data_IF_566085562268
#
_entry.id   IF_566085562268
#
_cell.length_a   1.000
_cell.length_b   1.000
_cell.length_c   1.000
_cell.angle_alpha   90.00
_cell.angle_beta   90.00
_cell.angle_gamma   90.00
#
_symmetry.space_group_name_H-M   'P 1'
#
loop_
_entity.id
_entity.type
_entity.pdbx_description
1 polymer ?
#
# COMPACT_ATOMS: atom_id res chain seq x y z
N UNK A 1 -15.12 7.02 -26.35
CA UNK A 1 -14.36 8.11 -26.14
C UNK A 1 -13.67 8.66 -24.63
N UNK A 2 -13.32 9.49 -24.26
CA UNK A 2 -12.72 9.20 -22.57
C UNK A 2 -12.52 10.91 -22.94
N UNK A 3 -13.00 10.95 -21.43
CA UNK A 3 -12.69 12.37 -21.04
C UNK A 3 -11.51 12.76 -20.17
N UNK A 4 -10.76 13.87 -19.84
CA UNK A 4 -9.82 14.53 -19.72
C UNK A 4 -10.55 15.98 -18.72
N UNK A 5 -9.76 16.26 -17.32
CA UNK A 5 -10.01 16.81 -16.37
C UNK A 5 -9.19 18.04 -17.07
N UNK A 6 -9.73 19.31 -17.18
CA UNK A 6 -8.38 20.63 -17.18
C UNK A 6 -8.32 20.85 -15.67
N UNK A 7 -7.04 20.86 -15.41
CA UNK A 7 -6.03 21.14 -13.69
C UNK A 7 -6.48 22.58 -13.72
N UNK A 8 -7.06 23.10 -14.45
CA UNK A 8 -7.51 24.82 -14.01
C UNK A 8 -8.52 25.13 -13.45
N UNK A 9 -9.45 24.64 -14.78
CA UNK A 9 -10.67 24.69 -14.49
C UNK A 9 -11.75 23.35 -14.11
N UNK A 10 -11.37 22.18 -14.62
CA UNK A 10 -12.31 21.58 -14.41
C UNK A 10 -12.93 21.24 -15.09
N UNK A 11 -12.89 22.04 -16.77
CA UNK A 11 -13.70 21.09 -17.43
C UNK A 11 -13.51 20.30 -18.45
N UNK A 12 -14.58 19.48 -18.67
CA UNK A 12 -14.36 17.77 -19.40
C UNK A 12 -13.83 18.30 -20.26
N UNK A 13 -12.41 17.84 -21.42
CA UNK A 13 -12.14 17.46 -23.01
C UNK A 13 -12.14 16.22 -23.08
N UNK A 14 -13.43 15.77 -23.88
CA UNK A 14 -13.20 14.24 -25.14
C UNK A 14 -12.33 14.52 -25.86
N UNK A 15 -11.61 12.94 -25.76
CA UNK A 15 -10.91 12.52 -26.61
C UNK A 15 -11.26 11.36 -27.37
N UNK A 16 -10.80 10.80 -28.62
CA UNK A 16 -11.05 9.41 -29.04
C UNK A 16 -9.74 8.83 -28.72
N UNK A 17 -9.61 8.05 -27.67
CA UNK A 17 -8.29 7.11 -26.98
C UNK A 17 -7.74 6.07 -28.31
N UNK A 18 -8.68 5.43 -29.26
CA UNK A 18 -8.45 4.65 -30.10
C UNK A 18 -7.23 5.13 -31.29
N UNK A 19 -7.10 6.32 -31.33
CA UNK A 19 -6.39 7.34 -32.27
C UNK A 19 -4.59 7.03 -31.75
N UNK A 20 -4.47 6.84 -30.84
CA UNK A 20 -3.70 6.91 -29.81
C UNK A 20 -2.78 5.45 -29.40
N UNK A 21 -1.47 5.24 -28.99
CA UNK A 21 -1.03 4.13 -28.50
C UNK A 21 -0.49 4.45 -27.07
N UNK A 22 -0.92 3.27 -26.16
CA UNK A 22 -0.08 3.59 -24.66
C UNK A 22 1.00 3.80 -24.78
N UNK A 23 1.21 4.66 -23.70
CA UNK A 23 2.58 5.09 -23.43
C UNK A 23 2.56 7.06 -23.90
N UNK A 24 2.24 6.84 -24.99
CA UNK A 24 2.14 8.13 -25.94
C UNK A 24 1.59 9.50 -24.92
N UNK A 25 2.05 10.40 -25.17
CA UNK A 25 1.99 12.14 -24.20
C UNK A 25 1.25 12.59 -25.81
N UNK A 26 0.14 12.91 -24.54
CA UNK A 26 -0.89 14.14 -25.81
C UNK A 26 -0.84 14.96 -24.60
N UNK A 27 -0.67 16.06 -25.66
CA UNK A 27 -1.10 17.66 -25.27
C UNK A 27 -2.56 18.10 -25.45
N UNK A 28 -3.28 18.97 -24.51
CA UNK A 28 -4.67 19.32 -24.64
C UNK A 28 -4.57 20.90 -24.31
N UNK A 29 -5.39 21.26 -25.09
CA UNK A 29 -5.47 22.56 -24.83
C UNK A 29 -6.94 23.02 -24.55
N UNK A 30 -7.15 23.57 -23.52
CA UNK A 30 -8.54 23.66 -22.19
C UNK A 30 -9.43 24.67 -23.17
N UNK A 31 -10.54 24.40 -24.19
CA UNK A 31 -11.44 25.42 -24.35
C UNK A 31 -12.08 26.43 -23.84
N UNK A 32 -12.12 26.33 -22.28
CA UNK A 32 -12.49 27.35 -21.34
C UNK A 32 -12.05 28.38 -21.08
N UNK A 33 -10.27 27.38 -20.22
CA UNK A 33 -9.17 28.72 -19.72
C UNK A 33 -8.31 28.69 -20.34
N UNK A 34 -7.50 27.68 -21.72
CA UNK A 34 -7.01 27.91 -22.46
C UNK A 34 -5.31 27.29 -21.74
N UNK A 35 -5.55 26.60 -20.72
CA UNK A 35 -4.35 26.16 -20.22
C UNK A 35 -4.16 24.95 -21.17
N UNK A 36 -2.85 24.32 -21.42
CA UNK A 36 -2.46 23.42 -22.01
C UNK A 36 -1.73 22.47 -21.19
N UNK A 37 -2.11 21.03 -20.66
CA UNK A 37 -1.39 20.62 -20.25
C UNK A 37 -1.21 18.97 -20.64
N UNK A 38 -0.46 18.23 -20.75
CA UNK A 38 0.02 17.12 -21.04
C UNK A 38 -0.51 15.97 -20.08
N UNK A 39 -1.03 14.85 -20.65
CA UNK A 39 -1.46 13.14 -20.16
C UNK A 39 -0.56 12.58 -20.73
N UNK A 40 -0.16 11.37 -20.42
CA UNK A 40 0.22 10.06 -20.70
C UNK A 40 -0.91 9.06 -20.95
N UNK A 41 -0.96 8.60 -22.01
CA UNK A 41 -2.25 7.20 -22.49
C UNK A 41 -1.25 6.07 -21.45
N UNK A 42 -1.86 6.01 -20.30
CA UNK A 42 -1.19 4.84 -19.99
C UNK A 42 -2.29 3.54 -19.89
N UNK A 43 -1.70 2.21 -20.04
CA UNK A 43 -1.93 1.31 -19.79
C UNK A 43 -3.07 1.60 -18.92
N UNK A 44 -4.28 2.18 -19.18
CA UNK A 44 -5.36 2.05 -18.39
C UNK A 44 -5.40 0.30 -17.63
N UNK A 45 -5.35 0.23 -16.57
CA UNK A 45 -5.88 -0.82 -15.81
C UNK A 45 -7.68 -0.49 -15.92
N UNK A 46 -7.99 -1.05 -16.93
CA UNK A 46 -9.20 -0.67 -16.75
C UNK A 46 -10.01 -1.49 -15.40
N UNK A 47 -10.41 -0.56 -14.95
CA UNK A 47 -11.46 -0.85 -13.68
C UNK A 47 -12.52 -1.85 -14.71
N UNK A 48 -12.32 -2.91 -14.97
CA UNK A 48 -13.70 -3.99 -15.48
C UNK A 48 -13.94 -4.66 -14.19
N UNK A 49 -15.31 -3.55 -14.05
CA UNK A 49 -16.48 -4.02 -13.13
C UNK A 49 -16.75 -5.46 -14.09
N UNK A 50 -16.41 -6.47 -13.70
CA UNK A 50 -16.94 -8.19 -14.34
C UNK A 50 -16.99 -8.86 -12.68
N UNK A 51 -18.21 -8.86 -12.22
CA UNK A 51 -18.44 -9.92 -11.78
C UNK A 51 -17.81 -10.98 -12.20
N UNK A 52 -16.45 -11.31 -11.82
CA UNK A 52 -16.45 -12.71 -11.68
C UNK A 52 -16.44 -13.55 -10.29
N UNK A 53 -17.11 -14.46 -9.99
CA UNK A 53 -17.08 -15.84 -9.64
C UNK A 53 -15.06 -16.59 -9.91
N UNK A 54 -14.51 -17.13 -8.86
CA UNK A 54 -13.76 -17.45 -9.33
C UNK A 54 -12.58 -18.20 -10.15
N UNK A 55 -11.41 -17.18 -10.04
CA UNK A 55 -10.01 -17.51 -10.16
C UNK A 55 -8.91 -16.52 -9.97
N UNK A 56 -8.66 -16.38 -8.68
CA UNK A 56 -7.50 -15.24 -8.06
C UNK A 56 -6.81 -15.98 -6.43
N UNK A 57 -6.68 -17.51 -7.12
CA UNK A 57 -5.84 -18.07 -6.13
C UNK A 57 -4.57 -17.92 -6.35
N UNK A 58 -3.91 -17.95 -7.50
CA UNK A 58 -2.56 -18.11 -8.09
C UNK A 58 -1.50 -17.58 -8.24
N UNK A 59 -1.64 -16.52 -8.55
CA UNK A 59 -0.85 -15.19 -8.78
C UNK A 59 -0.30 -14.47 -7.36
N UNK A 60 -0.90 -14.13 -6.09
CA UNK A 60 -0.22 -13.51 -5.04
C UNK A 60 0.52 -14.45 -4.55
N UNK A 61 0.89 -15.96 -4.28
CA UNK A 61 2.07 -16.58 -3.65
C UNK A 61 3.15 -16.56 -4.26
N UNK A 62 3.52 -15.94 -5.59
CA UNK A 62 4.86 -16.21 -6.56
C UNK A 62 5.05 -15.35 -6.34
N UNK A 63 4.41 -13.60 -6.41
CA UNK A 63 5.49 -12.33 -5.97
C UNK A 63 5.92 -11.79 -4.71
N UNK A 64 5.04 -12.72 -3.18
CA UNK A 64 5.25 -11.78 -1.99
C UNK A 64 5.73 -13.74 -1.38
N UNK A 65 6.64 -14.42 -1.53
CA UNK A 65 6.86 -15.54 -1.08
C UNK A 65 7.19 -15.77 0.72
N UNK A 66 6.91 -14.33 0.99
CA UNK A 66 6.88 -14.44 2.25
C UNK A 66 5.39 -13.56 2.85
N UNK A 67 4.76 -13.46 2.01
CA UNK A 67 3.50 -12.90 2.40
C UNK A 67 4.02 -11.23 1.95
N UNK A 68 2.74 -10.35 2.35
CA UNK A 68 3.14 -8.89 2.61
C UNK A 68 1.99 -8.09 3.40
N UNK A 69 2.55 -7.14 3.84
CA UNK A 69 1.59 -5.97 4.84
C UNK A 69 0.79 -5.38 3.38
N UNK A 70 -0.81 -5.08 3.92
CA UNK A 70 -1.70 -4.18 3.50
C UNK A 70 -1.98 -3.11 3.93
N UNK A 71 -1.26 -2.35 3.68
CA UNK A 71 -1.62 -0.87 4.39
C UNK A 71 -3.06 -0.37 4.20
N UNK A 72 -3.98 -0.40 4.81
CA UNK A 72 -5.56 0.34 4.23
C UNK A 72 -5.47 1.84 4.62
N UNK A 73 -5.61 2.63 3.19
CA UNK A 73 -6.03 4.03 3.57
C UNK A 73 -6.82 5.00 4.11
N UNK A 74 -6.24 5.55 4.69
CA UNK A 74 -6.98 6.52 5.07
C UNK A 74 -6.45 8.22 5.11
N UNK A 75 -7.02 8.83 6.04
CA UNK A 75 -6.71 10.74 5.18
C UNK A 75 -5.50 11.19 5.25
N UNK A 76 -4.55 10.13 5.63
CA UNK A 76 -2.98 10.45 5.68
C UNK A 76 -2.25 9.96 4.32
N UNK A 77 -2.96 8.63 3.81
CA UNK A 77 -2.30 8.16 2.86
C UNK A 77 -2.80 6.97 2.57
N UNK A 78 -2.49 6.48 1.10
CA UNK A 78 -2.88 6.09 0.35
C UNK A 78 -2.51 4.49 0.20
N UNK A 79 -3.45 3.51 0.35
CA UNK A 79 -3.17 2.27 0.04
C UNK A 79 -1.91 1.58 -0.14
N UNK A 80 -1.16 1.10 0.49
CA UNK A 80 0.20 0.45 0.29
C UNK A 80 0.38 -0.78 0.25
N UNK A 81 1.01 -1.95 -0.55
CA UNK A 81 1.39 -3.01 -0.27
C UNK A 81 3.14 -3.31 0.08
N UNK A 82 3.31 -3.47 0.94
CA UNK A 82 4.57 -4.09 1.86
C UNK A 82 5.53 -5.43 1.23
N UNK A 83 5.94 -5.81 0.62
CA UNK A 83 6.56 -7.57 0.55
C UNK A 83 7.49 -7.49 1.95
N UNK A 84 7.33 -8.40 2.71
CA UNK A 84 7.90 -9.27 3.93
C UNK A 84 8.86 -9.77 3.58
N UNK A 85 10.42 -9.96 4.02
CA UNK A 85 11.50 -10.65 4.04
C UNK A 85 11.45 -11.33 4.71
N UNK A 86 12.24 -12.79 5.02
CA UNK A 86 12.75 -13.14 5.58
C UNK A 86 13.42 -12.66 6.51
N UNK A 87 13.38 -12.97 8.33
CA UNK A 87 13.89 -11.94 9.65
C UNK A 87 12.87 -10.73 9.70
N UNK A 88 13.37 -9.72 9.99
CA UNK A 88 13.11 -8.83 10.82
C UNK A 88 12.12 -7.86 9.71
N UNK A 89 11.13 -7.34 9.76
CA UNK A 89 10.98 -6.67 8.86
C UNK A 89 10.31 -4.99 9.92
N UNK A 90 11.15 -4.09 9.78
CA UNK A 90 11.21 -2.85 10.71
C UNK A 90 9.99 -2.17 9.88
N UNK A 91 8.64 -1.79 10.65
CA UNK A 91 7.73 -1.17 9.66
C UNK A 91 7.66 0.55 10.49
N UNK A 92 7.60 1.31 9.63
CA UNK A 92 7.47 2.70 10.92
C UNK A 92 6.89 3.74 9.37
N UNK A 93 7.11 5.28 9.99
CA UNK A 93 7.16 6.55 8.74
C UNK A 93 8.16 6.13 7.91
N UNK A 94 7.56 6.47 6.92
CA UNK A 94 9.11 7.06 5.59
C UNK A 94 9.74 7.97 5.69
N UNK A 95 10.93 8.08 5.86
CA UNK A 95 11.39 9.64 5.68
C UNK A 95 13.17 9.19 5.08
N UNK A 96 13.23 10.37 4.05
CA UNK A 96 14.84 10.33 3.36
C UNK A 96 15.97 10.70 4.65
N UNK A 97 16.41 8.93 3.87
CA UNK A 97 17.65 8.28 4.81
C UNK A 97 17.27 8.07 6.08
N UNK A 98 15.94 7.26 6.44
CA UNK A 98 15.54 5.88 7.32
C UNK A 98 16.26 4.84 6.43
N UNK A 99 16.82 3.61 7.71
CA UNK A 99 17.15 2.66 6.94
C UNK A 99 15.72 1.38 7.02
N UNK A 100 14.72 1.54 7.08
CA UNK A 100 13.48 0.49 7.04
C UNK A 100 13.52 -0.39 5.91
N UNK A 101 13.28 -1.31 6.05
CA UNK A 101 12.81 -2.40 5.25
C UNK A 101 11.45 -2.47 4.50
N UNK A 102 10.31 -2.00 5.35
CA UNK A 102 9.15 -1.69 5.27
C UNK A 102 8.60 -0.11 5.67
N UNK A 103 8.91 0.86 5.11
CA UNK A 103 8.57 2.55 5.33
C UNK A 103 7.03 2.33 4.45
N UNK A 104 6.20 3.22 5.37
CA UNK A 104 4.53 3.49 4.97
C UNK A 104 5.31 5.16 4.69
N UNK A 105 5.01 5.39 3.67
CA UNK A 105 4.52 6.48 3.19
C UNK A 105 3.10 7.35 3.37
N UNK A 106 3.81 8.12 4.94
CA UNK A 106 2.67 8.65 5.57
C UNK A 106 2.73 10.39 5.86
N UNK A 107 1.40 10.83 6.21
CA UNK A 107 2.16 12.59 6.79
C UNK A 107 1.20 11.62 8.17
N UNK A 108 1.07 11.17 8.83
CA UNK A 108 0.09 10.62 10.01
C UNK A 108 1.31 10.76 11.19
N UNK A 109 1.23 12.31 11.78
CA UNK A 109 2.11 12.54 13.17
C UNK A 109 2.07 11.60 14.18
N UNK A 110 1.53 10.51 14.10
CA UNK A 110 1.32 9.50 15.32
C UNK A 110 2.59 8.25 15.13
N UNK A 111 2.73 8.52 14.04
CA UNK A 111 3.60 6.66 13.24
C UNK A 111 5.24 7.45 13.49
N UNK A 112 5.67 6.87 14.37
CA UNK A 112 7.19 6.63 14.52
C UNK A 112 7.95 6.56 13.18
N UNK A 113 8.98 6.92 13.18
CA UNK A 113 9.88 5.94 12.02
C UNK A 113 10.26 4.74 12.58
N UNK A 114 10.50 4.04 13.33
CA UNK A 114 10.44 2.32 13.78
C UNK A 114 9.35 2.17 14.63
N UNK A 115 8.35 2.21 14.26
CA UNK A 115 6.98 1.73 15.21
C UNK A 115 7.10 -0.09 15.48
N UNK A 116 6.99 -0.84 14.56
CA UNK A 116 7.31 -1.87 15.13
C UNK A 116 7.54 -2.43 14.24
N UNK A 117 7.95 -4.13 14.88
CA UNK A 117 9.64 -4.99 14.27
C UNK A 117 8.05 -6.62 14.16
N UNK A 118 8.09 -6.99 12.86
CA UNK A 118 7.38 -8.33 12.51
C UNK A 118 8.54 -9.04 12.02
N UNK A 119 8.29 -9.95 12.56
CA UNK A 119 9.52 -11.32 12.87
C UNK A 119 9.21 -12.23 11.44
N UNK A 120 9.40 -12.34 10.31
CA UNK A 120 9.49 -13.77 9.96
C UNK A 120 9.98 -14.84 9.73
N UNK A 121 9.74 -16.38 10.22
CA UNK A 121 10.76 -17.04 10.21
C UNK A 121 10.47 -18.15 10.29
N UNK A 122 11.15 -19.43 10.25
CA UNK A 122 10.54 -20.88 9.38
C UNK A 122 10.21 -21.38 10.98
N UNK A 123 9.40 -22.62 11.43
CA UNK A 123 9.37 -23.71 11.87
C UNK A 123 10.46 -24.40 11.47
N UNK A 124 10.46 -25.75 12.97
CA UNK A 124 10.41 -27.09 12.23
C UNK A 124 10.39 -27.82 11.25
N UNK A 125 8.80 -27.42 10.78
CA UNK A 125 8.42 -28.07 9.49
C UNK A 125 8.50 -27.43 8.49
N UNK A 126 9.10 -26.26 8.42
CA UNK A 126 9.54 -25.02 7.15
C UNK A 126 8.16 -24.34 6.91
N UNK A 127 7.01 -24.19 8.21
CA UNK A 127 6.19 -23.20 7.54
C UNK A 127 6.56 -21.95 8.01
N UNK A 128 6.53 -20.95 7.78
CA UNK A 128 5.99 -19.61 7.66
C UNK A 128 4.99 -19.09 9.07
N UNK A 129 6.22 -18.65 10.01
CA UNK A 129 5.79 -17.75 11.39
C UNK A 129 6.20 -16.61 11.42
N UNK A 130 4.92 -15.67 12.14
CA UNK A 130 4.90 -14.06 11.96
C UNK A 130 4.69 -13.94 13.83
N UNK A 131 5.66 -13.11 13.79
CA UNK A 131 6.06 -12.44 15.29
C UNK A 131 5.73 -10.88 14.98
N UNK A 132 5.42 -10.40 15.91
CA UNK A 132 4.97 -9.10 15.97
C UNK A 132 5.32 -8.85 17.69
N UNK A 133 5.96 -7.63 17.79
CA UNK A 133 6.80 -6.83 18.72
C UNK A 133 6.24 -4.96 18.32
N UNK A 134 5.92 -4.65 19.92
CA UNK A 134 6.47 -2.97 19.29
C UNK A 134 8.10 -2.84 19.52
N UNK A 135 7.96 -1.76 18.82
CA UNK A 135 9.72 -1.19 18.74
C UNK A 135 10.03 0.47 19.53
N UNK A 136 10.04 0.14 21.09
CA UNK A 136 9.41 1.41 22.02
C UNK A 136 8.68 2.58 20.98
N UNK A 137 7.34 2.05 20.60
CA UNK A 137 7.27 3.30 19.80
C UNK A 137 6.23 4.40 20.78
N UNK A 138 5.93 6.02 20.55
CA UNK A 138 5.32 6.82 21.35
C UNK A 138 3.46 6.34 21.27
N UNK A 139 2.77 5.88 20.72
CA UNK A 139 1.61 5.49 20.74
C UNK A 139 1.17 4.51 20.80
N UNK A 140 2.18 3.19 20.74
CA UNK A 140 2.13 1.77 20.87
C UNK A 140 1.76 0.69 19.42
N UNK A 141 1.62 -0.32 19.59
CA UNK A 141 1.21 -1.47 18.63
C UNK A 141 0.04 -2.20 19.11
N UNK A 142 -0.87 -2.13 18.35
CA UNK A 142 -1.96 -2.65 18.76
C UNK A 142 -2.94 -3.53 17.67
N UNK A 143 -2.73 -5.15 18.71
CA UNK A 143 -3.01 -6.51 17.08
C UNK A 143 -4.64 -6.67 17.37
N UNK A 144 -5.45 -7.02 16.75
CA UNK A 144 -6.93 -6.76 17.12
C UNK A 144 -7.23 -6.15 17.81
N UNK A 145 -7.00 -4.57 18.19
CA UNK A 145 -7.26 -4.04 19.13
C UNK A 145 -6.81 -4.29 20.44
N UNK A 146 -6.27 -4.76 20.63
CA UNK A 146 -5.14 -5.23 21.94
C UNK A 146 -4.02 -4.35 21.75
N UNK A 147 -3.39 -3.68 22.92
CA UNK A 147 -2.30 -3.16 22.91
C UNK A 147 -0.73 -4.11 23.44
N UNK A 148 -0.01 -4.28 22.74
CA UNK A 148 0.98 -4.93 22.92
C UNK A 148 1.93 -4.37 24.60
N UNK A 149 1.86 -5.80 25.37
CA UNK A 149 2.66 -5.18 26.57
C UNK A 149 4.61 -4.82 26.32
N UNK A 150 5.04 -4.39 27.24
CA UNK A 150 6.44 -4.28 27.16
C UNK A 150 6.90 -5.31 26.29
N UNK A 151 7.87 -5.87 25.55
CA UNK A 151 8.46 -6.96 25.17
C UNK A 151 7.85 -7.72 24.99
N UNK A 152 6.46 -7.59 24.81
CA UNK A 152 5.60 -8.41 24.37
C UNK A 152 5.86 -9.21 22.73
N UNK A 153 6.00 -10.08 22.75
CA UNK A 153 6.03 -10.53 20.84
C UNK A 153 4.74 -11.53 20.80
N UNK A 154 4.10 -10.95 19.80
CA UNK A 154 2.72 -11.75 18.98
C UNK A 154 2.65 -12.80 17.97
N UNK A 155 2.75 -13.89 18.54
CA UNK A 155 2.31 -14.11 17.29
C UNK A 155 1.34 -14.13 16.29
N UNK A 156 1.64 -13.83 14.80
CA UNK A 156 -0.55 -13.03 14.52
C UNK A 156 -0.41 -14.21 13.07
N UNK A 157 -0.99 -14.34 12.25
CA UNK A 157 -1.64 -14.86 11.03
C UNK A 157 -2.42 -14.35 10.42
N UNK A 158 -2.47 -14.79 8.73
CA UNK A 158 -2.56 -14.27 7.35
C UNK A 158 -4.52 -13.84 7.79
N UNK A 159 -4.27 -12.53 7.68
CA UNK A 159 -5.79 -11.50 7.76
C UNK A 159 -5.90 -11.02 9.26
N UNK A 160 -4.64 -11.11 10.43
CA UNK A 160 -4.89 -10.48 11.32
C UNK A 160 -4.32 -8.93 10.84
N UNK A 161 -5.39 -8.31 12.01
CA UNK A 161 -5.17 -6.66 11.64
C UNK A 161 -4.73 -6.16 12.74
N UNK A 162 -3.56 -5.48 12.81
CA UNK A 162 -2.54 -4.94 13.80
C UNK A 162 -2.85 -3.03 12.91
N UNK A 163 -2.55 -2.10 13.84
CA UNK A 163 -2.76 -0.83 14.18
C UNK A 163 -1.21 -0.33 14.47
N UNK A 164 -0.87 0.79 14.37
CA UNK A 164 0.19 1.81 14.83
C UNK A 164 0.08 3.32 14.14
N UNK A 165 -0.06 3.90 15.15
CA UNK A 165 -0.24 5.49 14.93
C UNK A 165 -1.92 5.32 14.75
N UNK A 166 -2.13 6.26 13.42
CA UNK A 166 -3.53 5.84 12.98
C UNK A 166 -3.69 5.13 12.07
N UNK A 167 -2.70 4.24 11.33
CA UNK A 167 -2.81 3.36 10.49
C UNK A 167 -3.29 2.02 10.64
N UNK A 168 -3.86 1.13 9.96
CA UNK A 168 -4.37 -0.20 9.63
C UNK A 168 -3.81 -0.73 8.75
N UNK A 169 -3.17 -1.94 9.29
CA UNK A 169 -2.63 -2.93 8.55
C UNK A 169 -2.98 -4.12 8.67
N UNK A 170 -3.26 -5.29 7.40
CA UNK A 170 -3.90 -6.41 7.10
C UNK A 170 -2.13 -7.04 6.86
N UNK A 171 -1.99 -8.37 7.38
CA UNK A 171 -0.75 -9.41 7.24
C UNK A 171 -1.98 -10.68 6.25
N UNK A 172 -1.08 -10.63 5.13
CA UNK A 172 -1.22 -11.57 3.94
C UNK A 172 0.05 -12.37 3.66
N UNK A 173 -0.28 -13.75 3.52
CA UNK A 173 0.54 -14.81 3.55
C UNK A 173 0.25 -15.97 2.43
#
# INVERSE_FOLDING_TARGET
>A
MKRVRCPKCDTFIAFDETRYTSGQRLVFECNNCRKQFGIRIGISKLRQTQKEENSTISLTTQEHPYGYLHVIENVFHYKQILPLQLGDNIIGHYMKGNNINCPIETVDPSMDMTHCILNVTRDRYNRLKYTIHDAPSNTGTFVDNELLGINERRVIYNGTLFTIGATSIILHT
#
